data_IF_548647555070
#
_entry.id   IF_548647555070
#
_cell.length_a   1.000
_cell.length_b   1.000
_cell.length_c   1.000
_cell.angle_alpha   90.00
_cell.angle_beta   90.00
_cell.angle_gamma   90.00
#
_symmetry.space_group_name_H-M   'P 1'
#
loop_
_entity.id
_entity.type
_entity.pdbx_description
1 polymer ?
#
# COMPACT_ATOMS: atom_id res chain seq x y z
N UNK A 1 40.74 -29.55 -41.16
CA UNK A 1 40.18 -28.26 -41.20
C UNK A 1 39.00 -28.53 -40.01
N UNK A 2 39.84 -27.39 -38.78
CA UNK A 2 39.49 -27.18 -37.71
C UNK A 2 38.85 -25.79 -37.56
N UNK A 3 37.51 -25.64 -36.84
CA UNK A 3 36.81 -24.27 -37.31
C UNK A 3 37.30 -23.69 -35.41
N UNK A 4 38.39 -23.22 -35.52
CA UNK A 4 37.83 -22.07 -34.24
C UNK A 4 37.05 -21.17 -34.56
N UNK A 5 36.10 -22.08 -32.69
CA UNK A 5 35.00 -20.83 -32.59
C UNK A 5 35.58 -19.71 -31.84
N UNK A 6 35.71 -18.70 -32.47
CA UNK A 6 36.04 -17.17 -32.31
C UNK A 6 35.22 -16.66 -31.05
N UNK A 7 35.25 -16.46 -29.50
CA UNK A 7 35.03 -15.82 -28.57
C UNK A 7 34.88 -14.74 -29.19
N UNK A 8 33.68 -14.10 -29.10
CA UNK A 8 32.96 -12.40 -29.25
C UNK A 8 34.18 -11.42 -28.28
N UNK A 9 35.42 -11.07 -28.62
CA UNK A 9 35.88 -9.88 -27.91
C UNK A 9 35.49 -8.70 -28.53
N UNK A 10 35.26 -7.66 -28.19
CA UNK A 10 34.84 -6.81 -28.71
C UNK A 10 36.20 -5.55 -29.32
N UNK A 11 36.20 -5.94 -30.62
CA UNK A 11 37.93 -5.61 -30.87
C UNK A 11 38.15 -3.64 -30.77
N UNK A 12 39.70 -3.78 -29.94
CA UNK A 12 39.68 -2.61 -28.92
C UNK A 12 39.95 -1.21 -30.01
N UNK A 13 39.95 -1.72 -31.90
CA UNK A 13 40.38 -0.98 -32.92
C UNK A 13 39.15 -1.32 -34.25
N UNK A 14 38.34 -0.45 -34.29
CA UNK A 14 37.27 -0.29 -35.25
C UNK A 14 38.19 0.48 -36.61
N UNK A 15 38.48 -0.49 -37.23
CA UNK A 15 38.77 0.49 -39.11
C UNK A 15 37.42 1.38 -39.51
N UNK A 16 38.17 2.32 -40.36
CA UNK A 16 36.74 3.47 -40.68
C UNK A 16 36.38 2.60 -41.68
N UNK A 17 36.22 1.78 -42.93
CA UNK A 17 35.60 0.95 -43.27
C UNK A 17 34.65 -0.18 -42.67
N UNK A 18 34.70 -0.52 -41.29
CA UNK A 18 33.99 -1.30 -40.46
C UNK A 18 33.00 -0.24 -39.98
N UNK A 19 33.59 1.07 -39.42
CA UNK A 19 32.66 1.76 -39.06
C UNK A 19 31.50 3.03 -40.27
N UNK A 20 31.44 2.53 -41.65
CA UNK A 20 31.07 2.78 -42.66
C UNK A 20 30.17 1.61 -42.95
N UNK A 21 30.56 0.38 -42.48
CA UNK A 21 29.66 -0.88 -42.54
C UNK A 21 28.96 -0.84 -41.42
N UNK A 22 28.26 -0.63 -40.40
CA UNK A 22 27.90 -0.11 -39.30
C UNK A 22 28.38 -1.07 -37.90
N UNK A 23 29.62 -1.61 -38.30
CA UNK A 23 29.93 -2.57 -37.54
C UNK A 23 30.63 -1.99 -36.60
N UNK A 24 29.81 -1.84 -35.29
CA UNK A 24 30.41 -1.02 -34.00
C UNK A 24 29.15 0.05 -34.00
N UNK A 25 28.05 0.14 -34.61
CA UNK A 25 27.18 0.63 -34.47
C UNK A 25 26.31 0.43 -32.56
N UNK A 26 26.60 1.22 -32.04
CA UNK A 26 25.91 0.81 -30.58
C UNK A 26 24.82 1.20 -30.97
N UNK A 27 23.29 0.66 -30.73
CA UNK A 27 22.07 0.74 -30.75
C UNK A 27 21.87 1.15 -29.66
N UNK A 28 21.32 2.53 -30.63
CA UNK A 28 20.97 3.74 -29.16
C UNK A 28 19.69 3.56 -28.47
N UNK A 29 20.76 3.23 -26.84
CA UNK A 29 19.65 3.26 -25.26
C UNK A 29 18.75 3.94 -26.06
N UNK A 30 17.66 3.57 -25.12
CA UNK A 30 16.30 4.14 -25.19
C UNK A 30 16.77 5.37 -24.03
N UNK A 31 15.91 6.85 -24.42
CA UNK A 31 16.49 7.92 -23.42
C UNK A 31 16.33 7.15 -21.74
N UNK A 32 15.44 6.54 -21.46
CA UNK A 32 15.27 6.08 -20.11
C UNK A 32 16.44 5.05 -19.66
N UNK A 33 16.73 4.68 -20.54
CA UNK A 33 17.78 2.92 -19.93
C UNK A 33 19.75 4.17 -20.08
N UNK A 34 19.60 5.31 -21.38
CA UNK A 34 20.62 6.04 -20.74
C UNK A 34 20.49 7.16 -19.40
N UNK A 35 19.42 7.56 -19.16
CA UNK A 35 18.96 8.44 -18.33
C UNK A 35 19.31 7.58 -16.28
N UNK A 36 19.09 6.49 -16.53
CA UNK A 36 19.24 5.51 -14.98
C UNK A 36 20.30 5.29 -15.35
N UNK A 37 20.93 4.66 -16.67
CA UNK A 37 22.82 4.27 -16.48
C UNK A 37 23.59 5.44 -16.08
N UNK A 38 22.87 6.65 -16.76
CA UNK A 38 24.14 7.96 -15.81
C UNK A 38 23.65 7.77 -14.24
N UNK A 39 22.56 7.61 -13.68
CA UNK A 39 22.44 7.72 -12.18
C UNK A 39 23.05 6.47 -11.78
N UNK A 40 23.03 5.59 -11.85
CA UNK A 40 23.75 4.40 -11.52
C UNK A 40 25.11 4.00 -11.41
N UNK A 41 25.73 5.29 -12.07
CA UNK A 41 27.13 5.15 -12.18
C UNK A 41 27.55 6.54 -11.22
N UNK A 42 26.83 7.13 -10.52
CA UNK A 42 27.20 7.82 -8.96
C UNK A 42 26.86 7.91 -8.24
N UNK A 43 27.82 7.95 -7.19
CA UNK A 43 27.56 6.76 -5.84
C UNK A 43 26.66 7.40 -4.91
N UNK A 44 26.99 9.28 -5.13
CA UNK A 44 25.80 9.83 -3.91
C UNK A 44 24.52 9.64 -5.04
N UNK A 45 24.21 9.10 -5.70
CA UNK A 45 22.73 8.70 -6.68
C UNK A 45 22.17 7.46 -5.72
N UNK A 46 23.21 6.42 -5.95
CA UNK A 46 22.89 5.25 -5.49
C UNK A 46 23.00 5.46 -4.14
N UNK A 47 23.15 6.39 -3.39
CA UNK A 47 23.23 6.50 -1.51
C UNK A 47 21.49 6.92 -1.47
N UNK A 48 21.65 7.89 -2.29
CA UNK A 48 19.76 8.50 -2.58
C UNK A 48 19.10 7.24 -2.49
N UNK A 49 18.78 6.88 -3.50
CA UNK A 49 18.09 5.95 -3.88
C UNK A 49 18.43 4.76 -2.86
N UNK A 50 19.49 4.36 -2.15
CA UNK A 50 19.01 3.43 -0.95
C UNK A 50 18.51 4.02 0.22
N UNK A 51 18.55 5.65 0.54
CA UNK A 51 17.51 6.17 1.55
C UNK A 51 16.32 6.23 1.21
N UNK A 52 15.92 6.69 0.24
CA UNK A 52 14.85 6.73 -0.58
C UNK A 52 14.01 5.24 -0.09
N UNK A 53 14.71 4.14 -0.10
CA UNK A 53 14.29 2.74 -0.44
C UNK A 53 14.13 2.34 1.36
N UNK A 54 14.66 2.78 1.99
CA UNK A 54 14.97 2.83 3.55
C UNK A 54 13.60 3.39 4.11
N UNK A 55 13.11 4.54 3.58
CA UNK A 55 11.76 5.71 3.74
C UNK A 55 10.49 5.19 3.22
N UNK A 56 10.83 4.54 2.10
CA UNK A 56 9.42 3.51 1.49
C UNK A 56 9.60 2.26 2.46
N UNK A 57 10.63 1.78 2.40
CA UNK A 57 9.86 0.43 3.45
C UNK A 57 8.97 0.78 4.74
N UNK A 58 9.60 2.20 5.32
CA UNK A 58 9.15 2.25 6.53
C UNK A 58 7.59 3.07 6.67
N UNK A 59 7.58 3.51 5.14
CA UNK A 59 6.15 4.10 4.77
C UNK A 59 5.36 2.84 4.50
N UNK A 60 5.74 2.05 4.23
CA UNK A 60 4.17 0.61 4.23
C UNK A 60 4.47 -0.29 5.21
N UNK A 61 5.12 -0.06 5.82
CA UNK A 61 5.86 -1.05 6.88
C UNK A 61 4.98 -0.40 8.39
N UNK A 62 5.43 0.71 8.19
CA UNK A 62 4.42 1.60 9.33
C UNK A 62 4.05 1.42 10.44
N UNK A 63 2.75 0.73 9.81
CA UNK A 63 1.50 -0.20 10.59
C UNK A 63 1.98 -1.02 11.44
N UNK A 64 2.68 -1.88 10.85
CA UNK A 64 3.00 -2.86 11.30
C UNK A 64 4.29 -2.85 12.52
N UNK A 65 5.68 -1.63 12.44
CA UNK A 65 6.60 -1.64 13.19
C UNK A 65 6.06 -1.00 13.95
N UNK A 66 5.47 0.20 14.03
CA UNK A 66 5.02 1.31 15.03
C UNK A 66 3.30 1.39 14.65
N UNK A 67 2.97 0.75 15.87
CA UNK A 67 1.45 0.58 16.24
C UNK A 67 1.36 0.33 17.65
N UNK A 68 0.52 0.84 17.69
CA UNK A 68 -0.14 0.63 19.48
C UNK A 68 -1.23 -0.71 20.30
N UNK A 69 -1.92 -0.97 18.55
CA UNK A 69 -2.61 -2.43 18.92
C UNK A 69 -1.34 -3.29 19.32
N UNK A 70 -1.36 -4.32 20.28
CA UNK A 70 -0.95 -5.77 20.19
C UNK A 70 -0.56 -6.57 18.62
N UNK A 71 0.44 -7.37 18.06
CA UNK A 71 0.02 -8.11 17.56
C UNK A 71 -0.85 -9.48 17.74
N UNK A 72 -0.36 -10.15 18.72
CA UNK A 72 -1.80 -11.07 19.30
C UNK A 72 -1.45 -10.46 20.55
N UNK A 73 -2.99 -11.15 21.48
CA UNK A 73 -3.51 -11.35 22.52
C UNK A 73 -4.26 -12.44 22.57
N UNK A 74 -4.39 -12.58 24.01
CA UNK A 74 -5.73 -13.99 24.30
C UNK A 74 -6.28 -13.15 25.63
N UNK A 75 -7.60 -12.84 24.91
CA UNK A 75 -8.79 -12.70 25.81
C UNK A 75 -9.51 -13.75 26.24
N UNK A 76 -9.77 -13.80 28.05
CA UNK A 76 -10.29 -14.39 28.71
C UNK A 76 -11.56 -13.93 29.04
N UNK A 77 -12.25 -14.79 28.61
CA UNK A 77 -13.81 -14.56 28.37
C UNK A 77 -14.46 -14.77 29.93
N UNK A 78 -15.96 -14.40 29.91
CA UNK A 78 -16.50 -14.85 31.61
C UNK A 78 -16.67 -15.91 32.07
N UNK A 79 -16.66 -17.11 30.62
CA UNK A 79 -16.52 -18.25 31.20
C UNK A 79 -15.02 -19.41 31.06
N UNK A 80 -14.28 -18.49 31.51
CA UNK A 80 -13.07 -18.88 31.14
C UNK A 80 -12.54 -19.14 30.26
N UNK A 81 -12.96 -18.98 28.42
CA UNK A 81 -12.80 -19.42 27.56
C UNK A 81 -11.88 -18.33 26.72
N UNK A 82 -10.63 -18.66 26.96
CA UNK A 82 -9.65 -18.33 25.75
C UNK A 82 -9.98 -17.75 24.53
N UNK A 83 -9.55 -16.84 24.04
CA UNK A 83 -9.65 -16.56 22.59
C UNK A 83 -8.71 -15.81 22.21
N UNK A 84 -7.74 -16.34 21.46
CA UNK A 84 -6.45 -15.66 20.37
C UNK A 84 -7.73 -14.18 19.35
N UNK A 85 -6.77 -13.19 19.44
CA UNK A 85 -7.51 -12.01 18.82
C UNK A 85 -5.77 -11.61 18.35
N UNK A 86 -6.60 -10.67 16.91
CA UNK A 86 -5.55 -10.01 16.24
C UNK A 86 -5.76 -8.04 15.68
N UNK A 87 -5.49 -8.03 16.80
CA UNK A 87 -5.94 -6.52 17.62
C UNK A 87 -5.60 -5.73 16.25
N UNK A 88 -4.40 -5.75 16.04
CA UNK A 88 -3.34 -4.68 14.75
C UNK A 88 -3.91 -4.90 13.41
N UNK A 89 -4.67 -6.21 13.18
CA UNK A 89 -4.80 -6.28 11.69
C UNK A 89 -6.43 -6.20 11.34
N UNK A 90 -7.18 -6.05 12.64
CA UNK A 90 -7.88 -5.85 13.07
C UNK A 90 -8.32 -4.28 12.34
N UNK A 91 -7.28 -3.42 12.98
CA UNK A 91 -7.75 -1.91 13.32
C UNK A 91 -7.03 -1.72 11.89
N UNK A 92 -5.91 -1.93 11.37
CA UNK A 92 -4.64 -1.30 9.66
C UNK A 92 -6.61 -0.93 8.87
N UNK A 93 -5.90 0.39 8.20
CA UNK A 93 -6.66 0.98 7.68
C UNK A 93 -7.20 0.33 6.14
N UNK A 94 -7.68 0.85 5.52
CA UNK A 94 -7.61 0.68 4.05
C UNK A 94 -6.68 0.93 3.32
N UNK A 95 -5.78 1.91 3.64
CA UNK A 95 -5.10 2.77 2.75
C UNK A 95 -3.48 1.59 3.47
N UNK A 96 -3.38 1.63 4.63
CA UNK A 96 -1.95 0.34 5.46
C UNK A 96 -2.58 -0.75 4.55
N UNK A 97 -3.49 -1.39 4.32
CA UNK A 97 -3.77 -2.73 3.18
C UNK A 97 -3.24 -2.89 1.67
N UNK A 98 -3.65 -1.60 1.83
CA UNK A 98 -3.47 -1.04 0.40
C UNK A 98 -2.00 -1.15 0.12
N UNK A 99 -1.54 -0.57 0.89
CA UNK A 99 0.21 -0.15 0.58
C UNK A 99 1.14 -1.73 0.62
N UNK A 100 0.32 -2.57 2.17
CA UNK A 100 1.21 -4.09 2.46
C UNK A 100 0.79 -4.69 1.00
N UNK A 101 -0.44 -4.98 0.80
CA UNK A 101 -0.87 -5.87 -0.59
C UNK A 101 0.06 -5.04 -2.05
N UNK A 102 0.34 -3.91 -2.55
CA UNK A 102 0.82 -3.45 -3.30
C UNK A 102 1.94 -3.44 -3.61
N UNK A 103 3.11 -3.73 -2.25
CA UNK A 103 3.90 -3.48 -2.23
C UNK A 103 4.45 -5.39 -1.80
N UNK A 104 3.70 -6.26 -1.30
CA UNK A 104 4.14 -7.74 -0.76
C UNK A 104 3.31 -8.46 -2.57
N UNK A 105 2.83 -8.15 -2.93
CA UNK A 105 2.21 -8.53 -4.31
C UNK A 105 2.64 -8.09 -5.48
N UNK A 106 2.96 -6.35 -5.65
CA UNK A 106 2.90 -5.71 -6.88
C UNK A 106 4.35 -5.50 -7.42
N UNK A 107 5.27 -5.79 -5.96
CA UNK A 107 6.91 -5.58 -6.52
C UNK A 107 7.15 -7.13 -7.19
N UNK A 108 6.86 -8.35 -6.55
CA UNK A 108 7.07 -9.91 -6.94
C UNK A 108 6.35 -9.96 -8.51
N UNK A 109 5.37 -9.04 -9.22
CA UNK A 109 4.36 -9.13 -10.14
C UNK A 109 5.10 -8.34 -10.92
N UNK A 110 6.26 -7.00 -10.54
CA UNK A 110 6.65 -6.86 -11.93
C UNK A 110 7.65 -7.60 -12.57
N UNK A 111 8.34 -8.21 -11.57
CA UNK A 111 9.92 -8.87 -11.85
C UNK A 111 9.34 -9.93 -12.02
N UNK A 112 8.68 -11.12 -11.54
CA UNK A 112 8.09 -12.15 -11.88
C UNK A 112 7.08 -12.95 -12.63
N UNK A 113 6.11 -11.48 -13.23
CA UNK A 113 5.04 -11.65 -13.48
C UNK A 113 4.71 -12.41 -14.76
N UNK A 114 3.71 -12.25 -15.43
CA UNK A 114 3.51 -13.01 -17.07
C UNK A 114 4.25 -12.37 -17.84
N UNK A 115 5.55 -13.53 -18.58
CA UNK A 115 6.19 -13.68 -19.95
C UNK A 115 5.14 -12.87 -20.76
N UNK A 116 4.51 -12.77 -20.95
CA UNK A 116 3.76 -12.11 -22.08
C UNK A 116 3.96 -10.47 -22.45
N UNK A 117 4.09 -10.20 -20.61
CA UNK A 117 4.20 -8.74 -20.80
C UNK A 117 5.51 -8.46 -20.35
N UNK A 118 6.11 -7.24 -21.15
CA UNK A 118 6.80 -6.30 -21.01
C UNK A 118 6.86 -5.72 -19.31
N UNK A 119 8.29 -5.24 -18.77
CA UNK A 119 8.52 -5.14 -17.14
C UNK A 119 7.52 -3.60 -17.33
N UNK A 120 7.97 -2.90 -18.44
CA UNK A 120 7.16 -1.74 -18.37
C UNK A 120 5.55 -1.94 -18.41
N UNK A 121 4.81 -2.66 -19.36
CA UNK A 121 3.90 -3.05 -18.92
C UNK A 121 3.02 -3.28 -17.59
N UNK A 122 3.36 -4.20 -17.09
CA UNK A 122 3.35 -4.30 -15.70
C UNK A 122 3.08 -3.46 -15.05
N UNK A 123 4.58 -2.86 -15.02
CA UNK A 123 4.62 -1.66 -14.23
C UNK A 123 3.47 -0.33 -14.67
N UNK A 124 3.44 -0.10 -15.54
CA UNK A 124 1.98 0.85 -15.93
C UNK A 124 0.82 0.07 -15.21
N UNK A 125 0.52 -1.30 -15.42
CA UNK A 125 -0.51 -1.81 -15.13
C UNK A 125 -0.42 -1.68 -13.30
N UNK A 126 0.62 -1.92 -13.03
CA UNK A 126 0.34 -1.82 -11.26
C UNK A 126 0.05 -0.23 -10.81
N UNK A 127 0.89 0.68 -11.53
CA UNK A 127 0.52 1.91 -11.37
C UNK A 127 -0.75 2.54 -11.72
N UNK A 128 -1.23 2.05 -12.64
CA UNK A 128 -2.57 2.25 -12.96
C UNK A 128 -3.78 1.85 -11.85
N UNK A 129 -3.50 0.55 -11.58
CA UNK A 129 -4.36 0.14 -10.39
C UNK A 129 -4.09 0.33 -9.02
N UNK A 130 -3.12 0.81 -8.65
CA UNK A 130 -2.27 1.71 -7.05
C UNK A 130 -3.17 2.55 -7.56
N UNK A 131 -3.27 3.81 -8.71
CA UNK A 131 -4.15 5.28 -8.28
C UNK A 131 -5.92 4.71 -8.38
N UNK A 132 -6.26 3.68 -8.89
CA UNK A 132 -7.34 3.69 -8.68
C UNK A 132 -7.60 3.18 -7.83
N UNK A 133 -7.13 1.89 -7.19
CA UNK A 133 -7.40 1.52 -5.28
C UNK A 133 -7.46 3.15 -4.59
N UNK A 134 -5.81 3.51 -4.85
CA UNK A 134 -5.92 5.40 -3.86
C UNK A 134 -7.21 5.86 -3.88
N UNK A 135 -7.44 6.48 -5.30
CA UNK A 135 -8.66 7.21 -5.29
C UNK A 135 -9.56 6.39 -4.99
N UNK A 136 -9.83 5.48 -5.51
CA UNK A 136 -11.51 4.68 -4.29
C UNK A 136 -11.31 5.19 -2.99
N UNK A 137 -10.23 4.70 -2.08
CA UNK A 137 -10.47 4.74 -0.86
C UNK A 137 -10.44 5.88 0.00
N UNK A 138 -9.98 7.14 -0.64
CA UNK A 138 -9.38 8.28 -0.46
C UNK A 138 -10.97 9.02 -0.56
N UNK A 139 -11.42 8.84 -1.81
CA UNK A 139 -12.89 9.21 -2.40
C UNK A 139 -13.76 8.67 -1.68
N UNK A 140 -13.91 7.48 -1.39
CA UNK A 140 -15.35 6.74 -1.24
C UNK A 140 -15.09 6.80 0.57
N UNK A 141 -13.73 7.30 1.26
CA UNK A 141 -14.13 7.69 2.37
C UNK A 141 -14.44 8.78 2.82
N UNK A 142 -13.88 10.08 1.91
CA UNK A 142 -14.75 11.17 1.98
C UNK A 142 -16.19 11.52 1.84
N UNK A 143 -16.62 11.06 1.23
CA UNK A 143 -17.85 10.70 0.40
C UNK A 143 -19.09 10.05 1.92
N UNK A 144 -18.29 8.96 1.88
CA UNK A 144 -19.06 8.05 3.49
C UNK A 144 -18.79 8.83 4.36
N UNK A 145 -17.82 9.89 5.01
CA UNK A 145 -18.19 10.98 6.04
C UNK A 145 -18.34 12.13 5.88
N UNK A 146 -18.93 12.75 4.46
CA UNK A 146 -19.91 13.59 4.19
C UNK A 146 -21.01 13.62 4.34
N UNK A 147 -21.27 12.15 4.04
CA UNK A 147 -23.03 11.40 3.92
C UNK A 147 -23.16 11.18 5.44
N UNK A 148 -22.29 10.95 6.49
CA UNK A 148 -22.48 10.60 7.79
C UNK A 148 -22.98 11.97 9.00
N UNK A 149 -22.09 13.18 8.09
CA UNK A 149 -22.10 14.78 8.88
C UNK A 149 -23.63 15.10 9.48
N UNK A 150 -23.73 15.17 10.74
CA UNK A 150 -24.96 15.57 11.34
C UNK A 150 -25.63 16.61 10.58
N UNK A 151 -25.33 17.73 10.12
CA UNK A 151 -25.97 18.68 9.10
C UNK A 151 -26.57 17.83 7.77
N UNK A 152 -26.42 16.68 7.27
CA UNK A 152 -27.28 16.39 6.16
C UNK A 152 -28.52 16.00 6.33
N UNK A 153 -29.35 15.78 5.12
CA UNK A 153 -30.39 15.46 5.18
C UNK A 153 -30.93 14.33 5.80
N UNK A 154 -31.70 13.98 6.46
CA UNK A 154 -32.18 12.56 7.31
C UNK A 154 -31.86 11.37 6.39
N UNK A 155 -32.47 11.28 5.19
CA UNK A 155 -32.70 10.19 4.35
C UNK A 155 -31.10 9.75 3.77
N UNK A 156 -30.01 10.69 3.86
CA UNK A 156 -28.82 10.56 3.14
C UNK A 156 -27.96 9.72 4.39
N UNK A 157 -27.95 10.35 5.46
CA UNK A 157 -27.79 9.81 7.20
C UNK A 157 -27.95 8.48 7.13
N UNK A 158 -29.67 8.39 6.91
CA UNK A 158 -30.21 6.75 7.04
C UNK A 158 -29.93 5.98 6.05
N UNK A 159 -29.34 6.04 4.90
CA UNK A 159 -29.07 5.54 3.92
C UNK A 159 -27.41 5.20 4.46
N UNK A 160 -26.71 6.25 4.49
CA UNK A 160 -25.09 5.84 4.96
C UNK A 160 -24.75 5.10 6.00
N UNK A 161 -25.93 4.77 7.42
CA UNK A 161 -25.56 4.27 8.50
C UNK A 161 -26.61 3.59 8.26
N UNK A 162 -27.57 2.47 6.92
CA UNK A 162 -27.69 1.54 6.90
C UNK A 162 -26.42 0.10 6.90
N UNK A 163 -26.70 -0.99 6.66
CA UNK A 163 -25.92 -1.60 6.58
C UNK A 163 -25.37 -1.65 5.14
N UNK A 164 -26.22 -1.42 3.79
CA UNK A 164 -26.28 -1.37 2.69
C UNK A 164 -25.32 0.00 2.29
N UNK A 165 -25.62 0.99 3.11
CA UNK A 165 -24.95 2.67 2.24
C UNK A 165 -23.47 2.57 2.16
N UNK A 166 -22.51 2.25 2.98
CA UNK A 166 -21.33 2.61 2.58
C UNK A 166 -20.96 1.57 1.43
N UNK A 167 -21.00 0.20 1.45
CA UNK A 167 -20.94 -0.74 0.47
C UNK A 167 -21.39 -0.11 -0.98
N UNK A 168 -22.27 0.49 -1.34
CA UNK A 168 -23.12 0.75 -2.45
C UNK A 168 -22.56 2.00 -2.69
N UNK A 169 -22.01 3.26 -1.60
CA UNK A 169 -21.30 4.22 -1.91
C UNK A 169 -19.58 3.92 -2.52
N UNK A 170 -18.95 2.95 -2.21
CA UNK A 170 -17.80 2.45 -1.91
C UNK A 170 -18.14 1.80 -3.24
N UNK A 171 -18.75 1.02 -3.40
CA UNK A 171 -18.90 0.09 -5.42
C UNK A 171 -19.03 1.22 -6.51
N UNK A 172 -20.26 1.69 -6.36
CA UNK A 172 -19.97 2.70 -7.36
C UNK A 172 -18.93 3.60 -7.40
N UNK A 173 -17.94 4.36 -6.65
CA UNK A 173 -16.87 4.96 -6.82
C UNK A 173 -15.71 4.07 -7.33
N UNK A 174 -15.89 2.86 -6.97
CA UNK A 174 -15.03 1.47 -7.74
C UNK A 174 -15.24 1.35 -9.31
N UNK A 175 -16.78 1.66 -9.41
CA UNK A 175 -16.83 0.99 -10.73
C UNK A 175 -16.66 2.45 -11.58
N UNK A 176 -17.18 3.77 -11.19
CA UNK A 176 -16.27 4.75 -11.76
C UNK A 176 -14.97 5.13 -12.11
N UNK A 177 -13.84 4.83 -11.10
CA UNK A 177 -12.35 4.77 -10.83
C UNK A 177 -12.22 3.34 -12.16
N UNK A 178 -12.69 2.48 -12.32
CA UNK A 178 -12.21 0.86 -12.96
C UNK A 178 -13.10 1.04 -14.39
N UNK A 179 -14.14 1.62 -14.62
CA UNK A 179 -13.97 2.75 -16.37
C UNK A 179 -12.98 3.81 -16.52
N UNK A 180 -12.69 4.55 -15.81
CA UNK A 180 -11.79 5.50 -16.23
C UNK A 180 -10.42 4.33 -16.68
N UNK A 181 -9.88 3.66 -15.42
CA UNK A 181 -8.64 3.16 -15.53
C UNK A 181 -8.63 2.21 -16.66
N UNK A 182 -10.06 1.32 -17.01
CA UNK A 182 -9.88 0.40 -18.25
C UNK A 182 -9.57 1.73 -19.65
N UNK A 183 -9.88 2.33 -19.86
CA UNK A 183 -9.22 3.54 -20.95
C UNK A 183 -8.24 3.74 -20.63
N UNK A 184 -7.03 3.58 -20.03
CA UNK A 184 -5.66 4.18 -20.10
C UNK A 184 -5.04 3.04 -20.67
N UNK A 185 -4.14 3.10 -21.94
CA UNK A 185 -3.96 2.49 -22.82
C UNK A 185 -2.48 1.98 -22.16
N UNK A 186 -2.25 1.40 -21.01
CA UNK A 186 -1.10 0.75 -20.35
C UNK A 186 -0.82 -0.50 -20.78
N UNK A 187 -1.24 -1.12 -21.52
CA UNK A 187 -0.85 -2.53 -22.69
C UNK A 187 -1.76 -2.65 -24.16
N UNK A 188 -1.65 -3.06 -24.63
CA UNK A 188 -2.46 -3.27 -26.05
C UNK A 188 -3.86 -4.23 -25.91
N UNK A 189 -3.90 -5.42 -25.08
CA UNK A 189 -4.58 -6.28 -25.00
C UNK A 189 -5.87 -5.46 -23.80
N UNK A 190 -6.89 -5.51 -24.59
CA UNK A 190 -7.97 -4.27 -24.23
C UNK A 190 -8.89 -5.78 -23.13
N UNK A 191 -7.99 -7.15 -22.95
CA UNK A 191 -8.60 -7.94 -22.10
C UNK A 191 -7.50 -8.06 -20.30
N UNK A 192 -6.50 -7.41 -21.09
CA UNK A 192 -5.81 -8.10 -19.93
C UNK A 192 -6.20 -6.08 -19.31
N UNK A 193 -6.19 -4.94 -19.66
CA UNK A 193 -6.39 -3.86 -18.97
C UNK A 193 -7.84 -3.99 -18.53
N UNK A 194 -8.78 -4.49 -18.32
CA UNK A 194 -10.15 -4.31 -18.34
C UNK A 194 -9.73 -5.11 -16.99
N UNK A 195 -9.35 -6.77 -17.22
CA UNK A 195 -9.08 -7.88 -15.83
C UNK A 195 -8.31 -6.92 -14.69
N UNK A 196 -7.21 -6.10 -15.24
CA UNK A 196 -6.60 -5.83 -14.14
C UNK A 196 -7.70 -4.51 -13.38
N UNK A 197 -8.06 -3.90 -14.28
CA UNK A 197 -9.14 -2.31 -13.42
C UNK A 197 -10.45 -3.08 -12.49
N UNK A 198 -11.05 -4.35 -13.49
CA UNK A 198 -11.62 -5.27 -12.39
C UNK A 198 -11.02 -5.85 -11.52
N UNK A 199 -9.91 -5.92 -11.39
CA UNK A 199 -9.27 -6.72 -10.23
C UNK A 199 -9.00 -5.66 -9.07
N UNK A 200 -8.47 -4.19 -9.48
CA UNK A 200 -8.27 -3.30 -8.74
C UNK A 200 -9.46 -3.01 -8.32
N UNK A 201 -10.69 -2.87 -9.00
CA UNK A 201 -12.19 -2.28 -8.34
C UNK A 201 -12.38 -3.27 -7.48
N UNK A 202 -12.16 -4.47 -7.23
CA UNK A 202 -12.84 -5.47 -5.76
C UNK A 202 -11.28 -5.95 -4.46
N UNK A 203 -10.42 -5.06 -4.86
CA UNK A 203 -9.64 -4.74 -4.05
C UNK A 203 -9.67 -3.60 -3.61
N UNK A 204 -10.03 -2.53 -4.34
CA UNK A 204 -10.44 -1.36 -3.65
C UNK A 204 -11.92 -1.08 -3.15
N UNK A 205 -13.11 -2.08 -3.35
CA UNK A 205 -13.99 -2.42 -2.68
C UNK A 205 -13.94 -2.85 -1.73
N UNK A 206 -13.41 -4.04 -1.71
CA UNK A 206 -12.82 -5.09 -0.33
C UNK A 206 -12.27 -4.05 0.58
N UNK A 207 -11.19 -3.70 0.38
CA UNK A 207 -10.65 -3.36 1.26
C UNK A 207 -10.99 -1.42 1.74
N UNK A 208 -11.93 -1.23 0.82
CA UNK A 208 -12.96 0.34 1.76
C UNK A 208 -13.77 -0.07 2.86
N UNK A 209 -14.35 -1.35 2.26
CA UNK A 209 -15.78 -1.93 2.73
C UNK A 209 -15.41 -3.02 4.36
N UNK A 210 -14.67 -3.53 4.18
CA UNK A 210 -13.73 -4.43 5.07
C UNK A 210 -13.16 -4.39 5.97
N UNK A 211 -11.94 -2.85 5.89
CA UNK A 211 -11.32 -2.44 6.91
C UNK A 211 -11.85 -1.76 8.06
N UNK A 212 -11.89 -2.09 9.19
CA UNK A 212 -12.04 -1.29 10.29
C UNK A 212 -11.80 0.13 10.54
N UNK A 213 -12.57 0.90 10.01
CA UNK A 213 -12.55 2.47 9.98
C UNK A 213 -11.65 2.32 11.73
N UNK A 214 -10.57 2.89 12.00
CA UNK A 214 -10.07 3.20 13.28
C UNK A 214 -10.83 3.60 14.34
N UNK A 215 -11.46 2.48 15.14
CA UNK A 215 -12.15 2.64 16.19
C UNK A 215 -11.72 3.99 17.14
N UNK A 216 -11.71 4.41 17.59
CA UNK A 216 -10.93 5.43 18.84
C UNK A 216 -11.30 4.60 19.84
N UNK A 217 -9.97 3.90 20.20
CA UNK A 217 -9.13 3.10 21.33
C UNK A 217 -8.60 3.17 22.23
N UNK A 218 -9.02 3.27 23.06
CA UNK A 218 -8.00 3.84 24.38
C UNK A 218 -7.37 2.78 24.99
N UNK A 219 -5.88 3.08 24.62
CA UNK A 219 -5.05 2.23 24.39
C UNK A 219 -4.30 2.10 25.93
N UNK A 220 -4.62 2.88 26.79
CA UNK A 220 -4.32 2.53 27.97
C UNK A 220 -5.57 1.26 28.60
N UNK A 221 -6.56 1.09 28.49
CA UNK A 221 -7.28 0.37 28.39
C UNK A 221 -6.29 -1.15 28.09
N UNK A 222 -5.50 -1.64 27.22
CA UNK A 222 -4.72 -2.60 26.89
C UNK A 222 -3.56 -3.44 28.20
N UNK A 223 -3.38 -1.90 28.79
CA UNK A 223 -2.21 -2.66 30.27
C UNK A 223 -2.92 -2.54 31.45
N UNK A 224 -4.38 -1.75 30.99
CA UNK A 224 -5.40 -2.11 32.53
C UNK A 224 -5.67 -3.66 31.90
N UNK A 225 -6.53 -4.10 31.12
CA UNK A 225 -6.74 -5.34 30.69
C UNK A 225 -5.73 -6.62 31.17
N UNK A 226 -4.23 -5.93 30.93
CA UNK A 226 -2.90 -6.83 31.31
C UNK A 226 -2.97 -7.13 32.92
N UNK A 227 -3.18 -5.96 33.65
CA UNK A 227 -3.32 -5.59 34.73
C UNK A 227 -3.75 -6.55 35.50
N UNK A 228 -5.42 -6.60 35.35
CA UNK A 228 -6.08 -7.01 35.70
C UNK A 228 -6.52 -8.70 35.39
N UNK A 229 -5.84 -9.27 34.44
CA UNK A 229 -5.83 -10.63 33.65
C UNK A 229 -6.29 -11.07 32.89
N UNK A 230 -7.05 -9.76 32.27
CA UNK A 230 -8.67 -10.14 31.57
C UNK A 230 -7.87 -10.56 30.29
N UNK A 231 -6.38 -9.71 29.55
CA UNK A 231 -5.87 -10.42 28.15
C UNK A 231 -4.47 -10.90 29.22
N UNK A 232 -4.06 -12.07 28.15
CA UNK A 232 -2.56 -12.62 28.11
C UNK A 232 -2.13 -13.18 27.60
N UNK A 233 -0.52 -13.53 27.88
CA UNK A 233 -0.12 -13.56 26.36
C UNK A 233 0.36 -12.65 25.16
N UNK A 234 0.28 -11.07 25.88
CA UNK A 234 0.59 -9.71 24.66
C UNK A 234 1.59 -9.91 23.80
N UNK A 235 1.48 -9.68 23.02
CA UNK A 235 2.49 -9.59 22.03
C UNK A 235 2.47 -8.22 21.15
N UNK A 236 3.75 -7.35 21.65
CA UNK A 236 3.65 -6.06 21.05
C UNK A 236 4.44 -6.01 19.78
N UNK A 237 4.02 -4.68 18.89
CA UNK A 237 5.01 -4.43 18.01
C UNK A 237 6.12 -3.77 18.06
N UNK A 238 6.92 -3.90 17.42
CA UNK A 238 8.59 -3.16 17.71
C UNK A 238 8.60 -2.12 18.30
N UNK A 239 7.78 -1.23 17.81
CA UNK A 239 7.67 0.09 18.33
C UNK A 239 6.01 0.17 18.77
N UNK A 240 5.49 -0.50 20.56
CA UNK A 240 4.02 0.15 21.04
C UNK A 240 4.19 1.62 20.86
N UNK A 241 3.76 2.03 19.84
CA UNK A 241 3.19 3.65 19.63
C UNK A 241 2.52 4.04 18.45
N UNK A 242 1.33 4.79 18.95
CA UNK A 242 0.49 5.15 17.57
C UNK A 242 -0.18 6.68 17.81
N UNK A 243 0.55 7.40 17.00
CA UNK A 243 -0.03 9.07 16.41
C UNK A 243 -1.71 9.60 17.12
N UNK A 244 -2.59 8.16 16.89
CA UNK A 244 -3.86 8.34 17.73
C UNK A 244 -3.78 7.76 19.52
N UNK A 245 -2.67 7.76 19.80
CA UNK A 245 -2.45 7.67 20.97
C UNK A 245 -2.85 8.69 22.23
N UNK A 246 -4.10 9.05 22.29
CA UNK A 246 -4.14 9.88 23.40
C UNK A 246 -4.55 9.09 24.31
N UNK A 247 -3.57 9.59 25.72
CA UNK A 247 -4.12 9.12 26.90
C UNK A 247 -5.30 10.00 27.23
N UNK A 248 -6.77 9.16 27.75
CA UNK A 248 -7.98 9.08 28.40
C UNK A 248 -8.04 10.57 28.90
N UNK A 249 -7.12 10.61 30.22
CA UNK A 249 -6.77 10.98 30.98
C UNK A 249 -6.33 12.69 31.12
N UNK A 250 -6.30 12.59 29.80
CA UNK A 250 -5.20 14.30 29.06
C UNK A 250 -6.43 15.08 27.96
N UNK A 251 -8.09 13.98 27.29
CA UNK A 251 -8.13 14.71 26.89
C UNK A 251 -9.78 15.49 27.47
N UNK A 252 -9.85 15.62 28.77
CA UNK A 252 -10.42 16.43 29.78
C UNK A 252 -9.91 17.26 30.65
N UNK A 253 -8.84 17.80 30.40
CA UNK A 253 -8.12 18.86 31.01
C UNK A 253 -7.70 20.16 30.55
N UNK A 254 -8.02 20.82 31.18
CA UNK A 254 -7.74 22.08 31.16
C UNK A 254 -6.15 22.55 30.23
N UNK A 255 -5.89 23.20 29.17
CA UNK A 255 -4.42 23.54 28.85
C UNK A 255 -3.81 24.29 30.16
N UNK A 256 -2.91 23.45 30.69
CA UNK A 256 -2.10 23.87 31.89
C UNK A 256 -2.44 23.42 33.13
N UNK A 257 -3.25 22.67 33.33
CA UNK A 257 -3.19 21.60 34.48
C UNK A 257 -2.85 20.45 34.32
N UNK A 258 -1.97 20.06 35.19
CA UNK A 258 -1.19 18.77 36.06
C UNK A 258 -2.12 17.60 35.90
N UNK A 259 -1.93 16.08 35.69
CA UNK A 259 -3.08 15.27 35.65
C UNK A 259 -3.13 14.39 37.21
N UNK A 260 -2.00 14.97 38.07
CA UNK A 260 -1.66 15.06 39.23
C UNK A 260 -2.88 15.50 40.09
N UNK A 261 -3.02 17.16 39.65
CA UNK A 261 -4.40 17.83 40.40
C UNK A 261 -5.62 17.65 40.25
N UNK A 262 -6.03 16.78 39.68
CA UNK A 262 -7.32 15.80 39.82
C UNK A 262 -7.35 14.54 39.47
#
# INVERSE_FOLDING_TARGET
>A
MTESKDTTAIPVAISGIDVMRGVGAVRAKGFWADAWGRVLKRPGAIFGMCWIGVIAFFAVFGPIVANAHPLTLVRVGAGGTAMREWPLFANLTPTDWALLIGCIVGLPWIFIGPRSLTRAQRLGIFVVAALQVGFTIVIAGAIVGWAQDPSRAEWVKAFARSGAGPWTIIGVISLLFAMAAAWIPTVDSRRVRVGAAVLALLVGWGLSGASGGATLINFERYLEDEQSGAIREVTWTLIPWSPQYSRSDMVAIAPGERVADV
#
